data_IF_820507403768
#
_entry.id   IF_820507403768
#
_cell.length_a   1.000
_cell.length_b   1.000
_cell.length_c   1.000
_cell.angle_alpha   90.00
_cell.angle_beta   90.00
_cell.angle_gamma   90.00
#
_symmetry.space_group_name_H-M   'P 1'
#
loop_
_entity.id
_entity.type
_entity.pdbx_description
1 polymer ?
#
# COMPACT_ATOMS: atom_id res chain seq x y z
N UNK A 1 16.28 -22.64 -11.47
CA UNK A 1 14.97 -22.33 -11.40
C UNK A 1 13.65 -23.21 -10.11
N UNK A 2 13.37 -23.30 -8.59
CA UNK A 2 12.44 -24.05 -7.95
C UNK A 2 11.19 -23.36 -9.11
N UNK A 3 11.01 -24.62 -9.52
CA UNK A 3 9.77 -24.70 -10.44
C UNK A 3 9.03 -24.71 -9.18
N UNK A 4 7.65 -24.19 -9.25
CA UNK A 4 6.53 -23.91 -7.62
C UNK A 4 5.71 -25.18 -8.24
N UNK A 5 5.34 -26.81 -7.83
CA UNK A 5 4.51 -27.27 -8.69
C UNK A 5 3.04 -27.45 -8.47
N UNK A 6 2.89 -25.68 -7.60
CA UNK A 6 1.20 -25.89 -6.90
C UNK A 6 0.64 -24.22 -7.74
N UNK A 7 1.34 -23.95 -8.59
CA UNK A 7 0.76 -22.84 -9.76
C UNK A 7 0.83 -22.94 -11.14
N UNK A 8 0.53 -24.01 -11.59
CA UNK A 8 0.33 -24.47 -12.95
C UNK A 8 -0.22 -23.67 -13.96
N UNK A 9 -1.22 -22.56 -13.56
CA UNK A 9 -1.74 -21.53 -14.77
C UNK A 9 -0.53 -20.35 -14.88
N UNK A 10 -0.21 -19.76 -13.29
CA UNK A 10 1.35 -19.10 -13.38
C UNK A 10 2.20 -19.35 -13.98
N UNK A 11 2.88 -20.73 -14.02
CA UNK A 11 3.99 -21.17 -14.91
C UNK A 11 3.53 -21.07 -16.32
N UNK A 12 2.72 -21.17 -17.04
CA UNK A 12 2.13 -21.05 -17.96
C UNK A 12 2.44 -19.67 -18.74
N UNK A 13 1.72 -18.57 -17.73
CA UNK A 13 2.44 -17.25 -17.58
C UNK A 13 3.50 -16.90 -17.92
N UNK A 14 4.12 -16.97 -16.95
CA UNK A 14 5.87 -17.37 -17.20
C UNK A 14 6.66 -17.85 -18.12
N UNK A 15 6.13 -19.00 -18.48
CA UNK A 15 6.68 -19.34 -20.27
C UNK A 15 6.25 -18.55 -21.30
N UNK A 16 4.95 -18.12 -21.14
CA UNK A 16 4.88 -17.19 -22.18
C UNK A 16 5.50 -15.61 -22.06
N UNK A 17 6.38 -15.27 -21.31
CA UNK A 17 7.45 -14.80 -21.46
C UNK A 17 7.09 -13.28 -20.04
N UNK A 18 5.86 -13.74 -19.36
CA UNK A 18 5.02 -12.46 -18.54
C UNK A 18 6.17 -12.41 -17.31
N UNK A 19 6.79 -11.70 -16.59
CA UNK A 19 7.74 -11.52 -15.81
C UNK A 19 6.47 -11.87 -14.54
N UNK A 20 6.88 -12.50 -13.68
CA UNK A 20 6.92 -13.31 -12.29
C UNK A 20 5.98 -12.85 -11.74
N UNK A 21 6.50 -11.21 -11.34
CA UNK A 21 5.58 -10.26 -10.32
C UNK A 21 4.20 -9.53 -11.17
N UNK A 22 4.05 -9.50 -12.07
CA UNK A 22 2.96 -9.80 -13.18
C UNK A 22 2.35 -10.46 -12.82
N UNK A 23 2.24 -11.70 -13.21
CA UNK A 23 1.54 -13.15 -13.36
C UNK A 23 0.83 -12.94 -11.55
N UNK A 24 2.21 -13.23 -10.48
CA UNK A 24 1.43 -12.84 -9.22
C UNK A 24 0.38 -11.84 -8.78
N UNK A 25 0.34 -10.97 -9.19
CA UNK A 25 0.00 -9.57 -9.10
C UNK A 25 -1.31 -9.51 -9.96
N UNK A 26 -1.79 -10.51 -11.08
CA UNK A 26 -2.93 -10.95 -11.10
C UNK A 26 -3.56 -11.70 -10.40
N UNK A 27 -2.72 -12.75 -9.52
CA UNK A 27 -3.28 -13.86 -8.90
C UNK A 27 -3.75 -13.22 -7.74
N UNK A 28 -3.21 -11.83 -7.05
CA UNK A 28 -3.69 -11.46 -6.14
C UNK A 28 -5.46 -10.10 -6.64
N UNK A 29 -4.96 -9.94 -7.59
CA UNK A 29 -5.93 -9.36 -8.07
C UNK A 29 -7.58 -10.18 -8.45
N UNK A 30 -7.05 -11.60 -8.89
CA UNK A 30 -8.46 -12.54 -9.19
C UNK A 30 -8.45 -13.25 -7.57
N UNK A 31 -7.71 -13.41 -6.46
CA UNK A 31 -8.17 -13.50 -5.16
C UNK A 31 -9.14 -12.54 -4.60
N UNK A 32 -8.64 -11.15 -4.63
CA UNK A 32 -9.51 -9.91 -4.55
C UNK A 32 -10.94 -10.19 -4.94
N UNK A 33 -10.79 -10.30 -6.02
CA UNK A 33 -12.04 -10.64 -6.59
C UNK A 33 -13.01 -11.45 -6.29
N UNK A 34 -13.05 -13.22 -6.34
CA UNK A 34 -13.25 -14.00 -5.75
C UNK A 34 -13.99 -13.39 -4.42
N UNK A 35 -13.09 -13.11 -3.40
CA UNK A 35 -13.22 -13.04 -2.12
C UNK A 35 -14.67 -11.58 -1.70
N UNK A 36 -14.75 -10.84 -2.48
CA UNK A 36 -15.58 -9.52 -3.10
C UNK A 36 -17.11 -10.57 -3.72
N UNK A 37 -16.72 -11.22 -4.20
CA UNK A 37 -18.10 -11.80 -5.07
C UNK A 37 -18.16 -12.70 -3.74
N UNK A 38 -18.15 -13.25 -3.34
CA UNK A 38 -18.17 -14.29 -2.00
C UNK A 38 -18.88 -13.59 -1.01
N UNK A 39 -18.25 -12.46 -0.72
CA UNK A 39 -18.95 -11.44 0.59
C UNK A 39 -20.27 -10.76 -0.05
N UNK A 40 -20.22 -10.33 -1.34
CA UNK A 40 -21.76 -9.65 -1.70
C UNK A 40 -22.69 -10.26 -2.05
N UNK A 41 -22.55 -11.66 -2.46
CA UNK A 41 -23.68 -13.06 -2.80
C UNK A 41 -24.44 -13.45 -1.50
N UNK A 42 -24.43 -13.14 -0.33
CA UNK A 42 -24.93 -13.24 0.67
C UNK A 42 -25.23 -12.00 1.43
N UNK A 43 -25.45 -11.21 1.11
CA UNK A 43 -25.47 -10.02 2.28
C UNK A 43 -26.65 -10.43 3.73
N UNK A 44 -26.33 -10.55 4.53
CA UNK A 44 -27.59 -10.63 5.84
C UNK A 44 -27.31 -9.75 6.57
N UNK A 45 -28.52 -8.83 7.25
CA UNK A 45 -28.01 -7.65 8.16
C UNK A 45 -27.17 -8.09 9.57
N UNK A 46 -27.73 -9.51 9.95
CA UNK A 46 -26.14 -10.03 11.15
C UNK A 46 -25.16 -10.86 9.99
N UNK A 47 -23.76 -10.17 10.12
CA UNK A 47 -22.77 -10.45 8.67
C UNK A 47 -22.18 -12.13 9.18
N UNK A 48 -21.61 -13.01 8.47
CA UNK A 48 -21.51 -14.59 9.00
C UNK A 48 -20.12 -14.52 8.33
N UNK A 49 -19.51 -15.35 8.61
CA UNK A 49 -18.19 -16.07 7.69
C UNK A 49 -17.80 -14.74 6.94
N UNK A 50 -17.15 -15.12 5.79
CA UNK A 50 -16.88 -14.41 4.94
C UNK A 50 -17.04 -12.87 4.95
N UNK A 51 -18.10 -12.71 4.75
CA UNK A 51 -19.02 -11.41 4.82
C UNK A 51 -18.51 -10.21 6.12
N UNK A 52 -18.64 -11.34 7.64
CA UNK A 52 -17.89 -10.76 8.74
C UNK A 52 -16.59 -10.11 8.82
N UNK A 53 -15.81 -11.41 7.89
CA UNK A 53 -14.23 -10.99 7.90
C UNK A 53 -13.66 -9.46 7.05
N UNK A 54 -14.45 -9.78 5.94
CA UNK A 54 -14.42 -8.61 4.90
C UNK A 54 -15.00 -7.26 5.85
N UNK A 55 -16.28 -7.33 5.79
CA UNK A 55 -16.81 -5.74 6.78
C UNK A 55 -15.94 -5.80 7.97
N UNK A 56 -15.53 -6.08 8.58
CA UNK A 56 -14.53 -5.90 9.62
C UNK A 56 -13.13 -5.48 9.13
N UNK A 57 -12.69 -5.76 7.94
CA UNK A 57 -11.07 -5.14 7.59
C UNK A 57 -12.16 -3.66 6.65
N UNK A 58 -12.84 -4.33 6.19
CA UNK A 58 -13.43 -2.53 5.87
C UNK A 58 -13.84 -1.59 7.08
N UNK A 59 -14.34 -1.57 7.66
CA UNK A 59 -14.97 -1.14 8.99
C UNK A 59 -13.54 -0.05 9.37
N UNK A 60 -12.47 -1.20 9.80
CA UNK A 60 -11.03 -0.95 10.23
C UNK A 60 -10.78 0.52 9.50
N UNK A 61 -10.69 0.01 8.08
CA UNK A 61 -10.44 1.05 6.92
C UNK A 61 -11.19 2.49 6.74
N UNK A 62 -12.37 2.52 6.84
CA UNK A 62 -13.33 3.32 6.54
C UNK A 62 -13.36 4.01 8.41
N UNK A 63 -13.02 3.29 9.42
CA UNK A 63 -12.43 4.86 10.79
C UNK A 63 -11.28 4.95 10.68
N UNK A 64 -10.14 4.89 10.12
CA UNK A 64 -8.87 5.13 9.84
C UNK A 64 -9.04 6.41 8.67
N UNK A 65 -9.95 6.00 7.70
CA UNK A 65 -9.68 7.09 6.95
C UNK A 65 -11.12 8.51 7.66
N UNK A 66 -12.11 8.39 8.09
CA UNK A 66 -12.78 9.16 8.56
C UNK A 66 -12.08 10.07 10.00
N UNK A 67 -11.36 9.02 11.08
CA UNK A 67 -10.59 9.52 12.14
C UNK A 67 -9.58 10.47 10.92
N UNK A 68 -8.61 10.51 10.47
CA UNK A 68 -7.42 11.29 10.01
C UNK A 68 -8.01 12.22 8.88
N UNK A 69 -8.89 12.04 7.75
CA UNK A 69 -9.13 13.02 6.76
C UNK A 69 -10.69 13.74 7.51
N UNK A 70 -11.10 13.15 8.46
CA UNK A 70 -12.39 13.75 8.15
C UNK A 70 -14.18 13.35 8.02
N UNK A 71 -14.42 14.08 7.06
CA UNK A 71 -15.99 14.26 6.79
C UNK A 71 -15.42 13.82 5.42
N UNK A 72 -14.47 14.03 4.51
CA UNK A 72 -14.44 13.70 3.11
C UNK A 72 -13.70 12.34 3.45
N UNK A 73 -13.33 11.66 4.36
CA UNK A 73 -13.04 10.59 4.46
C UNK A 73 -13.63 8.90 3.70
N UNK A 74 -14.86 9.31 4.03
CA UNK A 74 -16.09 8.02 3.38
C UNK A 74 -15.80 8.84 1.48
N UNK A 75 -15.46 9.42 1.21
CA UNK A 75 -15.33 9.71 -0.18
C UNK A 75 -13.67 9.05 -0.63
N UNK A 76 -12.74 9.09 0.17
CA UNK A 76 -11.56 8.01 0.03
C UNK A 76 -11.30 7.01 0.32
N UNK A 77 -12.45 6.39 1.16
CA UNK A 77 -12.58 5.36 1.67
C UNK A 77 -12.11 3.86 0.64
N UNK A 78 -12.90 3.88 -0.69
CA UNK A 78 -12.68 3.00 -1.32
C UNK A 78 -11.43 3.08 -1.80
N UNK A 79 -10.45 3.78 -2.47
CA UNK A 79 -9.56 4.27 -2.75
C UNK A 79 -8.20 3.66 -1.56
N UNK A 80 -8.67 3.95 -0.87
CA UNK A 80 -7.78 3.68 0.40
C UNK A 80 -7.97 2.37 1.07
N UNK A 81 -9.33 1.90 0.76
CA UNK A 81 -9.15 0.38 1.12
C UNK A 81 -8.62 -0.83 -0.17
N UNK A 82 -8.94 -0.27 -1.36
CA UNK A 82 -8.40 -1.12 -2.34
C UNK A 82 -7.01 -1.60 -2.20
N UNK A 83 -6.06 -0.05 -2.33
CA UNK A 83 -4.95 -0.21 -2.22
C UNK A 83 -4.44 -1.27 -1.00
N UNK A 84 -4.80 -0.57 0.28
CA UNK A 84 -4.83 -1.54 1.87
C UNK A 84 -5.01 -2.94 1.53
N UNK A 85 -6.04 -3.17 1.23
CA UNK A 85 -6.30 -4.99 0.82
C UNK A 85 -5.52 -5.50 -0.23
N UNK A 86 -5.12 -4.68 -1.25
CA UNK A 86 -4.25 -5.09 -2.31
C UNK A 86 -2.84 -5.13 -1.59
N UNK A 87 -2.27 -4.21 -1.04
CA UNK A 87 -0.81 -4.72 -0.95
C UNK A 87 -1.26 -5.68 0.59
N UNK A 88 -1.80 -6.06 0.89
CA UNK A 88 -1.99 -7.18 2.21
C UNK A 88 -2.12 -8.55 1.55
N UNK A 89 -2.88 -8.37 0.26
CA UNK A 89 -3.04 -9.94 -0.62
C UNK A 89 -1.62 -9.90 -0.95
N UNK A 90 -1.14 -8.60 -1.55
CA UNK A 90 0.29 -9.00 -2.40
C UNK A 90 1.70 -9.72 -1.29
N UNK A 91 1.36 -9.24 0.17
CA UNK A 91 2.26 -9.13 1.06
C UNK A 91 2.21 -11.05 1.55
N UNK A 92 0.86 -11.12 1.59
CA UNK A 92 0.66 -12.15 2.25
C UNK A 92 0.98 -13.74 0.86
N UNK A 93 0.52 -13.52 -0.02
CA UNK A 93 1.02 -14.46 -1.03
C UNK A 93 2.82 -14.55 -1.03
N UNK A 94 3.53 -13.62 -0.81
CA UNK A 94 4.46 -13.67 -0.29
C UNK A 94 5.16 -14.74 0.83
N UNK A 95 4.57 -15.24 1.57
CA UNK A 95 4.38 -15.93 2.47
C UNK A 95 4.52 -17.11 2.00
N UNK A 96 4.30 -17.63 1.18
CA UNK A 96 3.50 -19.04 0.55
C UNK A 96 4.96 -19.66 -0.19
N UNK A 97 5.83 -20.35 0.19
CA UNK A 97 6.88 -21.28 -0.13
C UNK A 97 6.18 -21.11 -1.66
N UNK A 98 7.09 -20.84 -3.01
CA UNK A 98 7.21 -20.91 -4.05
C UNK A 98 6.01 -19.89 -5.34
N UNK A 99 5.80 -18.90 -4.32
CA UNK A 99 5.05 -17.65 -4.97
C UNK A 99 6.37 -16.50 -4.19
N UNK A 100 6.15 -15.78 -5.40
CA UNK A 100 6.96 -14.10 -5.37
C UNK A 100 5.96 -13.31 -5.19
N UNK A 101 5.75 -12.40 -4.14
CA UNK A 101 5.40 -11.19 -3.72
C UNK A 101 5.04 -10.10 -4.63
N UNK A 102 4.40 -9.88 -5.76
CA UNK A 102 4.06 -8.78 -6.27
C UNK A 102 5.24 -7.38 -5.63
N UNK A 103 4.95 -7.44 -4.37
CA UNK A 103 5.39 -6.51 -3.63
C UNK A 103 7.59 -6.57 -3.30
N UNK A 104 7.90 -7.58 -3.96
CA UNK A 104 9.18 -7.36 -3.92
C UNK A 104 10.03 -6.80 -5.17
N UNK A 105 8.81 -6.53 -6.12
CA UNK A 105 9.51 -5.75 -6.93
C UNK A 105 9.27 -4.07 -7.07
N UNK A 106 10.35 -3.03 -7.46
CA UNK A 106 10.28 -1.96 -6.99
C UNK A 106 9.15 -1.21 -8.09
N UNK A 107 8.76 -1.68 -9.15
CA UNK A 107 7.91 -1.08 -10.40
C UNK A 107 6.04 -1.32 -9.87
N UNK A 108 5.87 -2.77 -9.40
CA UNK A 108 4.68 -2.97 -8.89
C UNK A 108 4.37 -1.86 -7.26
N UNK A 109 5.34 -1.64 -6.42
CA UNK A 109 5.15 -0.58 -5.57
C UNK A 109 5.28 0.81 -6.15
N UNK A 110 6.03 1.04 -6.82
CA UNK A 110 5.76 2.31 -7.83
C UNK A 110 4.27 2.63 -8.24
N UNK A 111 3.97 1.31 -9.12
CA UNK A 111 2.59 1.74 -9.51
C UNK A 111 1.43 1.96 -8.39
N UNK A 112 1.57 1.65 -7.03
CA UNK A 112 0.77 1.30 -6.15
C UNK A 112 1.53 3.11 -5.55
N UNK A 113 2.42 3.88 -5.25
CA UNK A 113 2.52 4.96 -4.95
C UNK A 113 2.59 6.00 -5.96
N UNK A 114 2.18 5.86 -7.05
CA UNK A 114 2.46 6.94 -7.94
C UNK A 114 0.58 7.37 -7.86
N UNK A 115 -0.14 6.43 -7.94
CA UNK A 115 -2.11 7.00 -7.73
C UNK A 115 -2.21 7.50 -6.76
N UNK A 116 -1.51 6.96 -5.32
CA UNK A 116 -1.73 7.99 -4.59
C UNK A 116 -0.96 9.41 -4.18
N UNK A 117 0.30 9.27 -4.95
CA UNK A 117 0.97 10.73 -4.90
C UNK A 117 -0.14 12.03 -6.07
N UNK A 118 -0.63 10.99 -6.75
CA UNK A 118 -1.80 11.90 -8.18
C UNK A 118 -2.71 11.70 -7.66
N UNK A 119 -3.36 11.33 -6.85
CA UNK A 119 -4.87 12.01 -5.69
C UNK A 119 -4.49 12.98 -5.01
N UNK A 120 -3.27 12.63 -3.90
CA UNK A 120 -2.77 13.60 -3.39
C UNK A 120 -3.25 15.36 -3.94
N UNK A 121 -2.35 15.64 -5.03
CA UNK A 121 -2.19 16.62 -5.38
C UNK A 121 -3.32 17.52 -6.62
N UNK A 122 -4.34 16.10 -6.81
CA UNK A 122 -4.90 16.12 -7.37
C UNK A 122 -6.43 17.11 -6.54
N UNK A 123 -6.26 16.34 -5.75
CA UNK A 123 -7.63 16.64 -3.94
C UNK A 123 -6.83 17.71 -3.60
N UNK A 124 -5.92 18.22 -3.86
CA UNK A 124 -4.80 19.54 -2.68
C UNK A 124 -5.64 20.78 -3.63
N UNK A 125 -4.87 20.17 -5.52
CA UNK A 125 -5.44 21.79 -5.80
C UNK A 125 -7.12 21.62 -6.78
N UNK A 126 -7.89 20.39 -6.66
CA UNK A 126 -9.27 21.07 -6.68
C UNK A 126 -9.74 21.58 -5.08
N UNK A 127 -9.46 21.41 -4.02
CA UNK A 127 -9.81 21.75 -2.62
C UNK A 127 -9.23 23.22 -2.43
N UNK A 128 -8.21 23.86 -2.71
CA UNK A 128 -6.87 25.01 -2.76
C UNK A 128 -7.09 25.96 -4.09
N UNK A 129 -7.67 25.12 -4.83
CA UNK A 129 -7.24 25.99 -6.08
C UNK A 129 -6.02 27.05 -6.37
N UNK A 130 -5.56 28.08 -6.67
CA UNK A 130 -4.44 28.75 -6.55
C UNK A 130 -3.81 28.87 -5.23
N UNK A 131 -4.73 28.80 -4.20
CA UNK A 131 -3.90 28.74 -2.64
C UNK A 131 -3.00 27.27 -2.53
N UNK A 132 -3.18 26.61 -3.10
CA UNK A 132 -2.14 25.39 -3.62
C UNK A 132 -0.69 25.55 -3.42
N UNK A 133 -0.29 26.39 -4.24
CA UNK A 133 1.13 26.79 -4.71
C UNK A 133 1.21 27.88 -3.33
N UNK A 134 0.54 28.48 -3.03
CA UNK A 134 0.72 29.15 -1.54
C UNK A 134 1.07 28.49 -0.62
N UNK A 135 0.69 27.22 -0.57
CA UNK A 135 1.31 26.33 0.60
C UNK A 135 2.64 25.88 0.86
N UNK A 136 3.36 25.64 -1.08
CA UNK A 136 4.59 25.82 -1.02
C UNK A 136 5.59 26.64 -0.43
N UNK A 137 4.82 27.89 -0.40
CA UNK A 137 5.62 29.00 0.05
C UNK A 137 5.91 29.22 1.24
N UNK A 138 5.05 28.97 2.20
CA UNK A 138 4.92 28.50 3.65
C UNK A 138 4.56 30.10 3.88
N UNK A 139 3.97 29.87 5.34
CA UNK A 139 2.80 31.30 6.20
C UNK A 139 3.94 32.72 6.13
N UNK A 140 5.31 32.59 6.14
CA UNK A 140 5.93 34.34 5.73
C UNK A 140 6.24 34.62 4.83
N UNK A 141 5.28 36.13 4.31
CA UNK A 141 5.10 36.58 3.17
C UNK A 141 5.94 38.07 3.51
N UNK A 142 7.03 38.04 4.05
CA UNK A 142 7.79 39.57 4.29
C UNK A 142 8.83 39.41 3.18
N UNK A 143 9.39 40.60 2.48
CA UNK A 143 10.34 40.88 1.91
C UNK A 143 11.73 40.11 2.06
N UNK A 144 12.10 40.61 3.73
CA UNK A 144 13.17 40.46 4.01
C UNK A 144 13.33 38.49 4.93
N UNK A 145 12.31 38.37 4.48
CA UNK A 145 12.02 36.44 4.69
C UNK A 145 12.23 35.37 3.35
N UNK A 146 12.82 36.07 2.31
CA UNK A 146 12.21 35.80 0.74
C UNK A 146 13.38 34.20 0.87
N UNK A 147 14.80 34.51 1.63
CA UNK A 147 15.72 33.28 1.70
C UNK A 147 14.87 32.23 2.41
N UNK A 148 14.04 32.55 3.46
CA UNK A 148 13.77 31.52 4.04
C UNK A 148 12.26 30.82 3.40
N UNK A 149 11.90 31.30 2.71
CA UNK A 149 10.82 31.35 1.53
C UNK A 149 11.52 30.36 0.33
N UNK A 150 12.18 30.16 -0.17
CA UNK A 150 13.16 29.57 -1.37
C UNK A 150 13.43 28.90 -0.48
N UNK A 151 13.57 28.33 0.81
CA UNK A 151 14.20 27.31 1.98
C UNK A 151 13.22 26.61 1.98
N UNK A 152 12.09 27.34 2.38
CA UNK A 152 10.97 26.37 2.90
C UNK A 152 10.32 25.58 1.30
N UNK A 153 10.17 26.88 0.60
CA UNK A 153 9.70 25.69 -0.97
C UNK A 153 10.77 24.58 -1.33
N UNK A 154 12.22 24.20 -1.30
CA UNK A 154 12.43 23.29 -1.60
C UNK A 154 12.55 22.45 -0.68
N UNK A 155 12.20 22.48 0.62
CA UNK A 155 11.76 21.40 1.38
C UNK A 155 11.09 20.82 1.75
N UNK A 156 9.63 21.17 0.97
CA UNK A 156 8.50 21.20 0.54
C UNK A 156 8.23 20.67 -0.58
N UNK A 157 8.97 21.43 -1.79
CA UNK A 157 9.17 20.03 -3.15
C UNK A 157 9.84 18.81 -2.92
N UNK A 158 10.82 18.51 -1.89
CA UNK A 158 11.59 17.41 -1.69
C UNK A 158 10.98 16.91 -0.60
N UNK A 159 10.11 17.26 0.00
CA UNK A 159 9.07 16.15 1.08
C UNK A 159 8.13 15.38 0.24
N UNK A 160 7.53 16.32 -0.89
CA UNK A 160 6.48 15.84 -1.63
C UNK A 160 6.91 14.75 -2.53
N UNK A 161 8.32 14.81 -3.22
CA UNK A 161 8.97 13.36 -4.15
C UNK A 161 9.07 12.49 -3.35
N UNK A 162 9.40 12.76 -1.87
CA UNK A 162 10.32 11.51 -1.20
C UNK A 162 8.67 10.99 -0.85
N UNK A 163 7.69 11.39 -0.26
CA UNK A 163 6.73 10.74 -0.22
C UNK A 163 6.31 9.30 -1.07
N UNK A 164 6.43 9.21 -2.29
CA UNK A 164 6.09 8.45 -2.78
C UNK A 164 7.21 7.09 -3.05
N UNK A 165 8.45 7.95 -3.46
CA UNK A 165 9.75 7.40 -2.96
C UNK A 165 10.03 6.32 -1.52
N UNK A 166 9.80 6.58 -0.55
CA UNK A 166 9.84 6.28 0.41
C UNK A 166 8.57 5.05 0.93
N UNK A 167 7.39 5.45 0.00
CA UNK A 167 6.58 4.54 0.09
C UNK A 167 6.57 2.90 -0.18
N UNK A 168 7.45 3.24 -1.53
CA UNK A 168 7.38 2.17 -2.33
C UNK A 168 9.11 1.63 -2.41
N UNK A 169 9.90 2.35 -1.44
CA UNK A 169 11.21 2.02 -1.57
C UNK A 169 11.10 0.66 -0.30
N UNK A 170 9.86 1.18 0.78
CA UNK A 170 9.94 0.76 2.12
C UNK A 170 9.08 -0.81 2.09
N UNK A 171 7.56 -0.87 1.08
CA UNK A 171 7.55 -1.95 0.76
C UNK A 171 8.55 -2.64 0.31
N UNK A 172 9.09 -2.68 -0.76
CA UNK A 172 10.09 -3.36 -1.60
C UNK A 172 11.21 -3.60 -0.61
N UNK A 173 11.58 -3.02 -0.23
CA UNK A 173 13.01 -3.76 1.50
C UNK A 173 12.89 -4.20 2.34
N UNK A 174 11.15 -4.45 2.79
CA UNK A 174 10.87 -5.30 3.69
C UNK A 174 10.07 -6.72 3.04
N UNK A 175 9.69 -6.33 1.96
CA UNK A 175 9.45 -8.00 1.21
C UNK A 175 10.97 -8.62 0.34
N UNK A 176 12.03 -7.69 0.25
CA UNK A 176 13.46 -8.11 -0.36
C UNK A 176 14.10 -8.95 0.85
N UNK A 177 13.87 -7.67 1.94
CA UNK A 177 14.82 -8.87 2.98
C UNK A 177 14.03 -9.86 4.38
N UNK A 178 12.69 -9.82 4.06
CA UNK A 178 11.81 -11.07 4.53
C UNK A 178 12.24 -11.78 3.29
N UNK A 179 12.37 -12.10 2.03
CA UNK A 179 12.48 -13.59 1.44
C UNK A 179 13.91 -13.77 1.23
N UNK A 180 14.98 -12.82 1.81
CA UNK A 180 16.54 -13.47 2.08
C UNK A 180 16.67 -13.76 3.23
N UNK A 181 15.83 -13.79 4.37
CA UNK A 181 16.34 -14.03 5.57
C UNK A 181 15.36 -15.22 5.58
N UNK A 182 14.23 -15.76 5.25
CA UNK A 182 13.85 -16.89 5.00
C UNK A 182 14.66 -18.22 4.37
N UNK A 183 15.37 -17.37 2.97
CA UNK A 183 15.96 -18.85 2.45
C UNK A 183 17.10 -18.72 2.91
N UNK A 184 18.15 -17.93 3.82
CA UNK A 184 19.69 -18.15 4.56
C UNK A 184 19.16 -19.25 6.03
N UNK A 185 17.86 -18.68 6.47
CA UNK A 185 17.82 -19.52 7.67
C UNK A 185 16.93 -21.46 7.36
N UNK A 186 16.63 -21.02 6.04
CA UNK A 186 16.50 -22.54 6.15
C UNK A 186 17.58 -23.42 5.52
N UNK A 187 18.53 -22.92 5.33
CA UNK A 187 19.93 -23.61 4.62
C UNK A 187 20.46 -23.32 6.03
N UNK A 188 20.34 -23.07 7.02
CA UNK A 188 20.98 -22.63 8.64
C UNK A 188 20.28 -23.52 9.39
N UNK A 189 18.97 -23.33 9.74
CA UNK A 189 17.83 -24.54 10.36
C UNK A 189 16.75 -24.89 10.02
N UNK A 190 16.82 -26.18 9.33
CA UNK A 190 15.64 -26.04 8.57
C UNK A 190 14.11 -26.98 8.89
N UNK A 191 14.00 -26.73 10.26
CA UNK A 191 12.59 -27.24 10.98
C UNK A 191 11.72 -26.04 11.37
N UNK A 192 12.74 -25.65 12.88
CA UNK A 192 12.18 -24.79 14.03
C UNK A 192 12.10 -23.02 13.11
N UNK A 193 13.15 -22.73 13.02
CA UNK A 193 13.22 -21.35 12.72
C UNK A 193 12.81 -20.45 11.34
N UNK A 194 12.96 -21.63 10.37
CA UNK A 194 11.97 -21.10 9.23
C UNK A 194 10.09 -20.84 9.46
N UNK A 195 10.00 -21.58 10.34
CA UNK A 195 8.28 -21.36 11.20
C UNK A 195 7.73 -20.29 11.78
N UNK A 196 8.80 -20.04 13.29
CA UNK A 196 9.18 -18.99 13.51
C UNK A 196 8.91 -17.46 12.51
N UNK A 197 9.73 -17.99 11.80
CA UNK A 197 10.21 -16.07 10.91
C UNK A 197 8.60 -16.10 10.15
N UNK A 198 8.41 -16.93 9.63
CA UNK A 198 7.00 -16.98 8.18
C UNK A 198 6.03 -16.41 9.75
N UNK A 199 5.52 -17.16 10.82
CA UNK A 199 5.11 -16.32 11.92
C UNK A 199 4.80 -15.03 12.27
N UNK A 200 6.85 -14.50 11.93
CA UNK A 200 6.82 -13.20 12.26
C UNK A 200 6.35 -12.52 11.02
N UNK A 201 6.73 -13.21 9.55
CA UNK A 201 6.30 -12.66 8.59
C UNK A 201 4.96 -12.37 8.14
N UNK A 202 4.12 -12.81 8.83
CA UNK A 202 2.55 -12.92 9.06
C UNK A 202 2.48 -11.36 9.50
N UNK A 203 2.79 -11.28 10.62
CA UNK A 203 2.61 -10.16 11.64
C UNK A 203 3.84 -8.83 10.64
N UNK A 204 4.72 -8.77 10.33
CA UNK A 204 4.84 -7.75 9.74
C UNK A 204 4.27 -7.64 8.12
N UNK A 205 3.63 -8.53 7.58
CA UNK A 205 2.75 -8.43 6.45
C UNK A 205 1.43 -7.58 6.81
N UNK A 206 1.17 -7.75 7.91
CA UNK A 206 -0.26 -7.02 8.08
C UNK A 206 0.30 -5.46 8.58
N UNK A 207 1.44 -5.40 9.47
CA UNK A 207 2.08 -3.77 9.79
C UNK A 207 2.57 -2.88 8.49
N UNK A 208 2.71 -3.71 7.50
CA UNK A 208 3.18 -3.01 6.15
C UNK A 208 2.13 -2.44 5.48
N UNK A 209 1.11 -3.79 5.28
CA UNK A 209 -0.48 -3.01 4.80
C UNK A 209 -1.05 -1.97 5.42
N UNK A 210 -0.79 -1.90 6.58
CA UNK A 210 -1.52 -0.75 7.57
C UNK A 210 -0.83 0.61 8.48
N UNK A 211 0.71 0.93 7.75
CA UNK A 211 1.41 1.63 7.68
C UNK A 211 1.49 2.30 6.12
N UNK A 212 1.46 1.48 4.75
CA UNK A 212 1.10 1.74 3.92
C UNK A 212 -0.43 2.61 4.04
N UNK A 213 -1.46 2.40 4.13
CA UNK A 213 -2.75 2.87 4.06
C UNK A 213 -2.67 4.17 5.15
N UNK A 214 -2.17 3.76 6.69
CA UNK A 214 -2.01 5.06 7.41
C UNK A 214 -1.14 6.25 6.53
N UNK A 215 -0.34 6.47 5.72
CA UNK A 215 0.56 7.13 5.44
C UNK A 215 -0.08 7.58 3.93
N UNK A 216 -1.07 6.49 3.54
CA UNK A 216 -2.24 7.34 2.38
C UNK A 216 -2.73 8.10 2.74
N UNK A 217 -3.51 7.71 3.57
CA UNK A 217 -4.55 8.32 4.89
C UNK A 217 -3.95 9.92 5.15
N UNK A 218 -3.06 9.96 5.66
CA UNK A 218 -2.22 11.40 6.30
C UNK A 218 -1.77 12.25 4.85
N UNK A 219 -1.12 11.34 4.17
CA UNK A 219 -1.00 12.61 2.56
C UNK A 219 -2.34 12.95 2.45
N UNK A 220 -3.56 12.26 1.91
CA UNK A 220 -4.80 12.48 1.37
C UNK A 220 -5.09 13.56 2.99
N UNK A 221 -5.36 13.43 4.16
CA UNK A 221 -5.42 14.68 4.65
C UNK A 221 -5.07 15.89 4.91
N UNK A 222 -3.51 16.05 5.11
CA UNK A 222 -2.62 17.28 4.77
C UNK A 222 -2.89 17.63 2.81
N UNK A 223 -3.55 16.85 2.16
CA UNK A 223 -3.79 17.86 1.52
C UNK A 223 -4.94 18.26 0.77
N UNK A 224 -6.06 17.82 1.82
CA UNK A 224 -7.46 18.41 2.18
C UNK A 224 -7.81 19.29 3.27
N UNK A 225 -7.24 19.30 4.22
CA UNK A 225 -6.82 20.10 5.49
C UNK A 225 -6.65 21.41 4.91
N UNK A 226 -7.46 22.26 5.08
CA UNK A 226 -7.87 23.77 5.73
C UNK A 226 -6.54 23.77 5.90
N UNK A 227 -5.99 25.21 5.40
CA UNK A 227 -4.85 26.03 5.41
C UNK A 227 -5.83 27.44 6.72
N UNK A 228 -5.28 27.49 7.77
CA UNK A 228 -5.73 27.99 8.61
C UNK A 228 -4.81 29.32 8.64
#
# INVERSE_FOLDING_TARGET
MHESPFIFPVNLLIHAGIPPFVAFSWVATIIILVVAVLASKSLHLVPRGVQNFVEVIMEFFLDLAETNIGHLGRHFFPFIATIGIYVLVCNFLGLIPGCEAPTSNLNTNAALALPVFFATHIYGIKEHKLGYIKHFVGPIRSLPALPLMILMFIIEVIGHIARPLTLSVRLFGNMVAKHKIILILLLLAPAFVPTAILGLGVLVSVIQAFVFVLLTTLYLAGAVEEAH
#
